data_IF_619685162006
#
_entry.id   IF_619685162006
#
_cell.length_a   1.000
_cell.length_b   1.000
_cell.length_c   1.000
_cell.angle_alpha   90.00
_cell.angle_beta   90.00
_cell.angle_gamma   90.00
#
_symmetry.space_group_name_H-M   'P 1'
#
loop_
_entity.id
_entity.type
_entity.pdbx_description
1 polymer ?
#
# COMPACT_ATOMS: atom_id res chain seq x y z
N UNK A 1 5.08 10.45 5.05
CA UNK A 1 4.91 9.86 3.75
C UNK A 1 5.32 8.57 4.14
N UNK A 2 4.89 7.54 3.68
CA UNK A 2 5.33 6.04 3.63
C UNK A 2 5.95 5.98 2.44
N UNK A 3 7.43 5.26 2.65
CA UNK A 3 8.00 5.41 1.53
C UNK A 3 8.83 3.98 1.23
N UNK A 4 8.78 3.05 0.21
CA UNK A 4 9.31 1.94 -0.51
C UNK A 4 10.07 2.20 -1.41
N UNK A 5 11.70 1.54 -1.24
CA UNK A 5 12.91 1.97 -1.34
C UNK A 5 13.21 0.72 -2.45
N UNK A 6 13.78 1.17 -3.85
CA UNK A 6 14.76 0.65 -4.37
C UNK A 6 16.13 0.93 -4.53
N UNK A 7 17.18 0.24 -3.98
CA UNK A 7 17.30 -0.13 -2.64
C UNK A 7 16.46 0.53 -1.46
N UNK A 8 16.12 -0.70 -0.49
CA UNK A 8 15.41 0.12 1.01
C UNK A 8 16.14 0.71 1.62
N UNK A 9 17.93 0.45 1.34
CA UNK A 9 18.52 1.71 2.09
C UNK A 9 17.75 2.75 2.07
N UNK A 10 17.71 3.44 0.95
CA UNK A 10 17.15 4.96 0.75
C UNK A 10 15.82 5.04 1.54
N UNK A 11 15.20 4.46 1.57
CA UNK A 11 13.90 4.81 2.29
C UNK A 11 14.36 5.00 3.73
N UNK A 12 15.24 3.76 4.62
CA UNK A 12 15.55 3.89 5.42
C UNK A 12 16.49 5.85 5.73
N UNK A 13 17.70 6.02 5.09
CA UNK A 13 18.48 7.19 5.32
C UNK A 13 17.38 8.12 5.34
N UNK A 14 16.14 8.08 4.37
CA UNK A 14 15.09 9.35 4.62
C UNK A 14 14.27 9.38 5.71
N UNK A 15 13.97 8.36 6.26
CA UNK A 15 13.54 7.95 7.69
C UNK A 15 14.42 8.47 8.51
N UNK A 16 15.76 8.32 8.59
CA UNK A 16 16.92 9.06 9.76
C UNK A 16 17.39 10.45 9.28
N UNK A 17 17.45 10.94 8.19
CA UNK A 17 17.12 12.34 8.21
C UNK A 17 16.04 13.47 8.70
N UNK A 18 14.60 12.41 8.61
CA UNK A 18 13.25 13.38 8.71
C UNK A 18 12.83 11.93 9.24
N UNK A 19 12.24 11.57 10.75
CA UNK A 19 11.82 10.49 11.24
C UNK A 19 10.54 10.87 11.47
N UNK A 20 9.75 11.82 11.76
CA UNK A 20 8.45 12.47 11.75
C UNK A 20 7.97 13.09 10.58
N UNK A 21 8.51 12.88 9.42
CA UNK A 21 7.83 12.65 8.11
C UNK A 21 7.85 11.11 7.15
N UNK A 22 8.82 10.53 7.73
CA UNK A 22 9.06 9.42 6.64
C UNK A 22 9.22 7.86 7.37
N UNK A 23 7.75 7.35 6.82
CA UNK A 23 7.72 5.99 7.86
C UNK A 23 8.15 5.23 6.46
N UNK A 24 9.24 4.24 7.10
CA UNK A 24 10.19 3.56 6.13
C UNK A 24 9.59 2.26 5.80
N UNK A 25 9.30 1.75 4.56
CA UNK A 25 8.92 0.00 4.32
C UNK A 25 10.14 -0.39 3.64
N UNK A 26 10.22 -1.58 3.96
CA UNK A 26 11.17 -2.63 3.62
C UNK A 26 11.12 -3.13 2.27
N UNK A 27 11.58 -3.04 0.91
CA UNK A 27 11.41 -3.37 -0.43
C UNK A 27 12.50 -4.76 -0.43
N UNK A 28 11.61 -5.41 -0.97
CA UNK A 28 12.46 -6.74 -1.23
C UNK A 28 13.03 -7.06 -2.46
N UNK A 29 13.46 -5.65 -3.14
CA UNK A 29 13.94 -5.55 -4.49
C UNK A 29 15.46 -4.99 -4.38
N UNK A 30 16.45 -5.66 -4.58
CA UNK A 30 17.92 -5.10 -4.81
C UNK A 30 18.23 -4.48 -6.29
N UNK A 31 17.21 -4.64 -7.24
CA UNK A 31 17.11 -3.84 -8.49
C UNK A 31 15.78 -3.81 -9.31
N UNK A 32 15.61 -3.42 -10.54
CA UNK A 32 14.46 -3.14 -11.26
C UNK A 32 14.02 -4.89 -11.72
N UNK A 33 14.93 -5.37 -11.90
CA UNK A 33 15.03 -6.84 -12.58
C UNK A 33 14.29 -7.51 -11.45
N UNK A 34 14.87 -7.81 -11.00
CA UNK A 34 13.83 -8.47 -9.20
C UNK A 34 12.91 -8.38 -9.16
N UNK A 35 12.03 -7.28 -9.73
CA UNK A 35 10.18 -7.37 -9.33
C UNK A 35 9.39 -8.02 -10.32
N UNK A 36 10.17 -8.68 -11.06
CA UNK A 36 9.46 -10.16 -12.34
C UNK A 36 9.85 -11.58 -11.59
N UNK A 37 10.72 -11.52 -10.68
CA UNK A 37 11.63 -12.58 -10.16
C UNK A 37 11.73 -13.33 -8.89
N UNK A 38 11.37 -11.84 -8.50
CA UNK A 38 11.69 -12.08 -6.25
C UNK A 38 11.30 -13.26 -5.99
N UNK A 39 9.97 -13.56 -6.18
CA UNK A 39 8.81 -14.68 -5.97
C UNK A 39 9.25 -16.12 -6.52
N UNK A 40 10.66 -16.19 -6.69
CA UNK A 40 11.23 -17.65 -6.87
C UNK A 40 12.42 -17.55 -6.76
N UNK A 41 13.16 -16.50 -5.53
CA UNK A 41 14.21 -16.71 -4.65
C UNK A 41 14.06 -17.12 -3.32
N UNK A 42 14.60 -18.17 -3.01
CA UNK A 42 13.76 -19.23 -2.09
C UNK A 42 14.76 -18.54 -0.65
N UNK A 43 15.77 -17.97 -1.21
CA UNK A 43 16.86 -17.34 -0.56
C UNK A 43 16.52 -15.64 0.54
N UNK A 44 15.28 -15.25 -0.07
CA UNK A 44 15.07 -13.79 0.15
C UNK A 44 14.18 -13.83 1.07
N UNK A 45 13.42 -15.06 1.49
CA UNK A 45 12.89 -14.42 3.24
C UNK A 45 13.88 -14.43 4.49
N UNK A 46 14.69 -15.61 4.47
CA UNK A 46 15.67 -15.27 5.20
C UNK A 46 16.43 -14.20 5.32
N UNK A 47 17.09 -13.39 4.09
CA UNK A 47 17.36 -12.06 3.88
C UNK A 47 16.31 -11.00 4.14
N UNK A 48 15.30 -11.42 3.84
CA UNK A 48 14.22 -10.20 4.35
C UNK A 48 13.82 -10.32 6.23
N UNK A 49 14.06 -11.58 6.34
CA UNK A 49 13.73 -11.60 8.23
C UNK A 49 15.38 -10.85 8.64
N UNK A 50 16.79 -11.48 8.45
CA UNK A 50 18.06 -10.65 9.12
C UNK A 50 17.46 -9.17 9.23
N UNK A 51 17.09 -8.53 7.65
CA UNK A 51 16.62 -7.32 7.35
C UNK A 51 15.66 -6.65 8.80
N UNK A 52 14.88 -6.93 8.81
CA UNK A 52 13.45 -7.01 9.71
C UNK A 52 14.39 -7.02 11.09
N UNK A 53 14.97 -7.64 11.28
CA UNK A 53 15.64 -7.86 12.85
C UNK A 53 16.29 -6.72 13.64
N UNK A 54 16.59 -6.41 12.02
CA UNK A 54 18.21 -4.92 12.08
C UNK A 54 17.75 -3.75 12.04
N UNK A 55 15.95 -3.71 11.58
CA UNK A 55 16.16 -2.27 11.56
C UNK A 55 14.67 -1.83 12.05
N UNK A 56 14.52 -0.60 12.30
CA UNK A 56 12.94 -0.70 12.85
C UNK A 56 11.93 0.26 11.45
N UNK A 57 11.14 -1.16 10.45
CA UNK A 57 10.37 -0.69 9.90
C UNK A 57 8.86 -0.79 9.76
N UNK A 58 7.96 0.05 9.43
CA UNK A 58 6.95 0.06 8.99
C UNK A 58 5.69 -1.09 8.94
N UNK A 59 6.59 -2.18 7.77
CA UNK A 59 6.08 -2.56 6.85
C UNK A 59 7.35 -3.37 5.75
N UNK A 60 6.39 -4.74 5.06
CA UNK A 60 7.41 -4.85 4.01
C UNK A 60 6.41 -4.78 2.10
N UNK A 61 7.40 -4.18 1.50
CA UNK A 61 6.71 -4.19 0.18
C UNK A 61 7.53 -2.75 -0.52
N UNK A 62 7.31 -2.14 -1.35
CA UNK A 62 5.98 -2.77 -2.59
C UNK A 62 6.26 -4.26 -3.17
N UNK A 63 5.36 -5.20 -2.93
CA UNK A 63 5.40 -6.27 -3.39
C UNK A 63 4.55 -6.49 -4.88
N UNK A 64 5.31 -6.53 -6.13
CA UNK A 64 4.79 -6.81 -6.94
C UNK A 64 4.38 -8.32 -7.28
N UNK A 65 3.00 -8.80 -7.17
CA UNK A 65 2.50 -10.24 -7.47
C UNK A 65 1.22 -10.14 -8.26
N UNK A 66 1.46 -11.17 -8.80
CA UNK A 66 -0.01 -11.53 -9.77
C UNK A 66 -0.68 -13.11 -9.48
N UNK A 67 -1.70 -12.78 -9.42
CA UNK A 67 -2.90 -14.20 -9.49
C UNK A 67 -2.06 -15.26 -9.47
N UNK A 68 -0.76 -15.46 -10.96
CA UNK A 68 -0.34 -16.67 -11.28
C UNK A 68 0.26 -17.50 -10.19
N UNK A 69 0.57 -16.26 -9.31
CA UNK A 69 2.22 -16.65 -8.71
C UNK A 69 2.14 -16.18 -7.19
N UNK A 70 0.61 -16.33 -6.85
CA UNK A 70 0.01 -16.03 -5.67
C UNK A 70 0.23 -17.29 -4.61
N UNK A 71 0.67 -18.05 -5.02
CA UNK A 71 0.95 -19.55 -4.17
C UNK A 71 2.33 -19.68 -4.19
N UNK A 72 3.08 -19.05 -4.53
CA UNK A 72 4.51 -18.54 -3.81
C UNK A 72 4.92 -18.96 -2.63
N UNK A 73 5.71 -19.81 -2.03
CA UNK A 73 6.28 -20.18 -0.95
C UNK A 73 7.11 -18.81 -0.23
N UNK A 74 7.69 -18.29 -0.96
CA UNK A 74 8.71 -17.14 -0.87
C UNK A 74 7.75 -16.07 -0.24
N UNK A 75 6.89 -16.08 -1.54
CA UNK A 75 5.22 -15.33 -0.70
C UNK A 75 4.98 -15.18 0.18
N UNK A 76 4.47 -16.69 0.70
CA UNK A 76 3.75 -17.23 1.96
C UNK A 76 4.70 -16.91 2.93
N UNK A 77 6.00 -17.09 3.10
CA UNK A 77 6.77 -16.82 3.99
C UNK A 77 6.98 -15.09 4.36
N UNK A 78 7.19 -14.69 3.46
CA UNK A 78 7.42 -12.82 3.48
C UNK A 78 5.55 -12.35 4.23
N UNK A 79 4.92 -12.84 3.81
CA UNK A 79 3.43 -12.70 4.77
C UNK A 79 3.39 -13.26 6.17
N UNK A 80 4.29 -14.51 6.86
CA UNK A 80 4.35 -14.59 8.10
C UNK A 80 5.39 -13.71 8.72
N UNK A 81 6.22 -13.69 7.84
CA UNK A 81 7.43 -12.70 8.57
C UNK A 81 6.72 -11.86 8.84
N UNK A 82 5.49 -10.73 8.55
CA UNK A 82 5.23 -9.32 8.33
C UNK A 82 4.21 -9.64 9.35
N UNK A 83 3.89 -11.03 9.51
CA UNK A 83 2.51 -11.34 10.63
C UNK A 83 3.12 -11.64 12.00
N UNK A 84 4.36 -12.06 12.07
CA UNK A 84 5.12 -12.64 12.95
C UNK A 84 6.07 -10.85 13.45
N UNK A 85 6.36 -10.11 13.20
CA UNK A 85 6.92 -8.62 13.06
C UNK A 85 5.79 -7.54 13.44
N UNK A 86 4.74 -8.16 13.08
CA UNK A 86 3.57 -7.06 13.41
C UNK A 86 3.67 -5.93 12.32
N UNK A 87 4.49 -6.13 11.04
CA UNK A 87 4.56 -5.66 10.02
C UNK A 87 3.33 -5.61 8.92
N UNK A 88 3.20 -3.96 8.14
CA UNK A 88 2.25 -4.31 7.23
C UNK A 88 2.66 -4.56 5.79
N UNK A 89 1.64 -5.07 5.01
CA UNK A 89 2.47 -5.55 3.82
C UNK A 89 1.69 -4.56 2.86
N UNK A 90 2.67 -3.39 1.85
CA UNK A 90 2.20 -3.16 0.73
C UNK A 90 1.98 -4.30 -0.31
N UNK A 91 1.40 -4.66 -0.90
CA UNK A 91 1.07 -4.89 -2.00
C UNK A 91 0.08 -4.53 -3.28
N UNK A 92 1.42 -4.98 -4.37
CA UNK A 92 0.58 -4.45 -5.89
C UNK A 92 0.38 -5.55 -6.70
N UNK A 93 -0.92 -6.13 -6.82
CA UNK A 93 -1.72 -6.96 -7.58
C UNK A 93 -2.51 -7.29 -7.71
N UNK A 94 -3.32 -8.57 -8.32
CA UNK A 94 -4.64 -8.90 -8.22
C UNK A 94 -5.28 -8.72 -6.93
N UNK A 95 -6.78 -9.30 -6.58
CA UNK A 95 -7.46 -9.33 -5.36
C UNK A 95 -6.89 -10.77 -4.61
N UNK A 96 -6.80 -11.63 -5.97
CA UNK A 96 -6.08 -12.99 -5.61
C UNK A 96 -4.92 -12.89 -4.44
N UNK A 97 -3.90 -12.21 -4.83
CA UNK A 97 -2.77 -11.49 -3.78
C UNK A 97 -3.00 -11.30 -2.75
N UNK A 98 -3.87 -10.41 -2.43
CA UNK A 98 -4.89 -9.78 -0.98
C UNK A 98 -5.22 -11.04 -0.64
N UNK A 99 -6.18 -11.93 -1.10
CA UNK A 99 -7.12 -13.47 -0.21
C UNK A 99 -6.20 -13.88 0.19
N UNK A 100 -5.03 -13.82 -0.66
CA UNK A 100 -3.91 -15.40 -0.18
C UNK A 100 -2.79 -14.92 0.67
N UNK A 101 -2.93 -13.21 1.23
CA UNK A 101 -2.33 -13.22 2.09
C UNK A 101 -2.98 -13.26 3.58
N UNK A 102 -4.25 -13.01 3.26
CA UNK A 102 -5.28 -13.15 4.51
C UNK A 102 -5.81 -14.37 4.83
N UNK A 103 -5.63 -15.77 4.24
CA UNK A 103 -5.17 -16.88 3.79
C UNK A 103 -4.40 -17.53 4.49
N UNK A 104 -3.07 -16.82 4.72
CA UNK A 104 -2.08 -17.51 5.38
C UNK A 104 -2.15 -16.76 6.85
N UNK A 105 -2.18 -15.50 6.69
CA UNK A 105 -2.00 -14.58 7.80
C UNK A 105 -3.24 -13.70 8.35
N UNK A 106 -4.51 -14.43 9.23
CA UNK A 106 -5.74 -13.82 8.73
C UNK A 106 -5.84 -12.44 9.62
N UNK A 107 -4.74 -12.05 10.49
CA UNK A 107 -4.85 -10.72 10.64
C UNK A 107 -3.20 -9.46 10.67
N UNK A 108 -2.71 -9.82 9.73
CA UNK A 108 -1.99 -8.90 8.75
C UNK A 108 -2.60 -8.20 8.14
N UNK A 109 -1.84 -6.47 8.09
CA UNK A 109 -2.29 -5.73 8.29
C UNK A 109 -2.08 -6.09 6.33
N UNK A 110 -2.69 -4.79 5.36
CA UNK A 110 -2.74 -4.63 4.04
C UNK A 110 -2.72 -3.73 3.63
N UNK A 111 -2.01 -2.80 2.85
CA UNK A 111 -2.08 -1.84 2.03
C UNK A 111 -2.57 -2.36 0.77
N UNK A 112 -3.22 -2.08 0.18
CA UNK A 112 -3.71 -2.96 -1.18
C UNK A 112 -3.78 -1.90 -2.49
N UNK A 113 -2.43 -1.86 -3.09
CA UNK A 113 -1.55 -1.07 -3.98
C UNK A 113 -2.73 -0.55 -5.01
N UNK A 114 -2.96 0.76 -5.53
CA UNK A 114 -3.77 1.12 -6.49
C UNK A 114 -4.58 0.39 -6.48
N UNK A 115 -5.91 0.54 -6.40
CA UNK A 115 -7.47 -0.29 -6.16
C UNK A 115 -6.80 -1.19 -7.11
N UNK A 116 -6.05 -2.23 -6.69
CA UNK A 116 -5.56 -3.33 -7.64
C UNK A 116 -5.72 -2.95 -9.27
N UNK A 117 -5.18 -4.25 -9.90
CA UNK A 117 -4.81 -3.72 -11.36
C UNK A 117 -5.53 -3.57 -12.23
N UNK A 118 -6.86 -3.76 -12.47
CA UNK A 118 -7.94 -3.19 -13.52
C UNK A 118 -9.37 -3.09 -12.62
N UNK A 119 -9.18 -1.69 -11.60
CA UNK A 119 -9.85 -1.56 -10.98
C UNK A 119 -11.34 -0.68 -11.38
N UNK A 120 -12.49 -1.34 -10.80
CA UNK A 120 -13.81 -0.46 -10.87
C UNK A 120 -14.51 -0.75 -9.59
N UNK A 121 -15.39 0.30 -9.32
CA UNK A 121 -15.76 0.55 -7.79
C UNK A 121 -16.37 -0.87 -7.06
N UNK A 122 -16.76 -1.89 -8.21
CA UNK A 122 -17.84 -2.75 -7.85
C UNK A 122 -16.53 -3.73 -7.35
N UNK A 123 -15.55 -3.63 -8.27
CA UNK A 123 -14.76 -5.08 -7.78
C UNK A 123 -13.60 -4.64 -6.67
N UNK A 124 -13.60 -3.49 -6.16
CA UNK A 124 -13.07 -2.76 -5.38
C UNK A 124 -14.01 -3.05 -3.91
N UNK A 125 -15.42 -2.72 -3.78
CA UNK A 125 -16.58 -2.93 -3.23
C UNK A 125 -16.77 -4.43 -2.75
N UNK A 126 -16.60 -5.37 -3.52
CA UNK A 126 -16.23 -7.00 -3.22
C UNK A 126 -15.21 -7.13 -2.72
N UNK A 127 -14.29 -6.45 -2.91
CA UNK A 127 -13.26 -6.85 -2.36
C UNK A 127 -12.91 -6.66 -1.03
N UNK A 128 -13.79 -5.24 -0.51
CA UNK A 128 -14.06 -4.95 0.64
C UNK A 128 -15.19 -6.15 1.48
N UNK A 129 -16.24 -5.82 0.95
CA UNK A 129 -17.31 -6.56 1.67
C UNK A 129 -16.93 -8.39 1.68
N UNK A 130 -16.05 -9.09 1.08
CA UNK A 130 -15.42 -9.88 1.71
C UNK A 130 -14.48 -10.12 2.71
N UNK A 131 -13.67 -8.85 2.79
CA UNK A 131 -12.43 -8.76 4.06
C UNK A 131 -13.17 -7.70 5.22
N UNK A 132 -14.42 -8.04 5.16
CA UNK A 132 -14.91 -6.70 6.26
C UNK A 132 -14.66 -6.93 7.99
N UNK A 133 -13.69 -8.11 7.85
CA UNK A 133 -13.10 -8.36 9.39
C UNK A 133 -11.94 -8.43 9.28
N UNK A 134 -11.07 -7.96 7.64
CA UNK A 134 -9.68 -7.70 7.51
C UNK A 134 -9.14 -6.74 7.45
N UNK A 135 -7.58 -6.74 8.20
CA UNK A 135 -6.96 -4.87 8.25
C UNK A 135 -6.56 -4.38 7.16
N UNK A 136 -7.45 -4.47 6.04
CA UNK A 136 -6.90 -3.80 4.89
C UNK A 136 -7.61 -2.76 4.48
N UNK A 137 -6.49 -1.96 4.13
CA UNK A 137 -6.54 -0.42 3.31
C UNK A 137 -6.25 -0.82 2.08
N UNK A 138 -6.99 0.48 1.27
CA UNK A 138 -6.33 0.61 -0.09
C UNK A 138 -6.13 1.85 -0.71
N UNK A 139 -5.06 2.37 -1.57
CA UNK A 139 -4.51 3.20 -1.85
C UNK A 139 -5.21 3.77 -3.22
N UNK A 140 -5.21 5.09 -3.23
CA UNK A 140 -5.73 5.31 -4.58
C UNK A 140 -4.76 5.48 -5.77
N UNK A 141 -3.47 5.99 -5.42
CA UNK A 141 -2.41 6.11 -6.51
C UNK A 141 -2.63 6.04 -7.96
N UNK A 142 -2.17 6.59 -8.46
CA UNK A 142 -2.04 5.91 -10.45
C UNK A 142 -3.29 5.82 -10.80
N UNK A 143 -4.19 6.01 -10.30
CA UNK A 143 -5.67 5.82 -10.77
C UNK A 143 -6.11 7.30 -10.64
N UNK A 144 -5.93 8.08 -10.76
CA UNK A 144 -6.73 9.36 -10.53
C UNK A 144 -7.59 9.99 -11.68
N UNK A 145 -7.18 9.92 -13.34
CA UNK A 145 -7.64 9.60 -14.04
C UNK A 145 -8.98 8.51 -14.07
N UNK A 146 -9.23 7.57 -13.22
CA UNK A 146 -10.21 6.66 -13.48
C UNK A 146 -11.09 7.06 -12.11
N UNK A 147 -10.60 7.48 -10.82
CA UNK A 147 -11.33 7.85 -9.76
C UNK A 147 -11.89 9.41 -10.44
N UNK A 148 -11.05 10.36 -10.69
CA UNK A 148 -11.66 11.62 -10.92
C UNK A 148 -10.94 12.01 -12.21
N UNK A 149 -11.76 11.77 -13.14
CA UNK A 149 -11.17 12.35 -14.95
C UNK A 149 -11.45 13.87 -14.77
N UNK A 150 -10.30 14.38 -15.26
CA UNK A 150 -9.95 16.11 -15.23
C UNK A 150 -10.77 16.84 -14.30
N UNK A 151 -10.14 16.37 -12.74
CA UNK A 151 -10.21 16.30 -11.48
C UNK A 151 -11.70 16.36 -10.75
N UNK A 152 -12.48 15.46 -11.61
CA UNK A 152 -14.04 15.66 -11.34
C UNK A 152 -14.06 14.08 -10.63
N UNK A 153 -14.41 13.71 -9.36
CA UNK A 153 -14.70 12.79 -8.59
C UNK A 153 -16.04 12.48 -9.22
N UNK A 154 -16.15 10.81 -9.56
CA UNK A 154 -17.04 9.81 -10.30
C UNK A 154 -18.24 9.43 -9.35
N UNK A 155 -19.38 10.01 -9.52
CA UNK A 155 -20.52 9.27 -8.00
C UNK A 155 -20.24 8.15 -7.70
N UNK A 156 -20.09 7.19 -8.70
CA UNK A 156 -19.71 5.48 -8.18
C UNK A 156 -18.68 5.34 -7.45
N UNK A 157 -17.27 6.40 -7.28
CA UNK A 157 -16.07 6.12 -6.34
C UNK A 157 -16.00 6.72 -4.71
N UNK A 158 -17.14 7.79 -5.38
CA UNK A 158 -17.70 8.95 -4.13
C UNK A 158 -18.75 7.99 -3.36
N UNK A 159 -19.77 6.96 -4.00
CA UNK A 159 -20.45 6.34 -3.19
C UNK A 159 -19.47 5.33 -2.30
N UNK A 160 -18.97 4.86 -2.77
CA UNK A 160 -17.82 3.72 -2.49
C UNK A 160 -16.93 3.98 -1.17
N UNK A 161 -16.26 5.40 -1.65
CA UNK A 161 -15.53 5.93 -0.28
C UNK A 161 -16.52 6.21 0.98
N UNK A 162 -17.60 7.08 0.78
CA UNK A 162 -18.86 7.21 1.30
C UNK A 162 -19.07 6.14 2.23
N UNK A 163 -19.39 4.80 1.46
CA UNK A 163 -20.22 3.07 2.37
C UNK A 163 -18.54 2.89 3.28
N UNK A 164 -17.64 2.75 2.70
CA UNK A 164 -16.28 2.27 3.03
C UNK A 164 -15.25 3.89 3.84
N UNK A 165 -15.54 4.46 4.43
CA UNK A 165 -15.13 5.63 4.99
C UNK A 165 -13.65 5.30 5.74
N UNK A 166 -13.51 4.31 5.96
CA UNK A 166 -11.93 3.52 6.94
C UNK A 166 -11.24 3.08 5.72
N UNK A 167 -11.44 2.75 4.92
CA UNK A 167 -10.61 1.55 3.90
C UNK A 167 -9.83 2.59 2.99
N UNK A 168 -10.00 3.74 2.48
CA UNK A 168 -8.98 4.04 1.49
C UNK A 168 -8.12 4.72 1.90
N UNK A 169 -7.26 4.91 1.17
CA UNK A 169 -5.71 6.35 1.68
C UNK A 169 -5.52 6.94 0.86
N UNK A 170 -5.57 8.10 0.44
CA UNK A 170 -5.29 8.93 -0.30
C UNK A 170 -3.39 9.22 -0.81
N UNK A 171 -3.39 8.41 -1.82
CA UNK A 171 -1.59 8.33 -2.33
C UNK A 171 -1.16 8.99 -3.91
N UNK A 172 0.14 9.30 -4.32
CA UNK A 172 0.46 10.00 -5.29
C UNK A 172 1.41 8.85 -6.18
N UNK A 173 1.80 8.08 -5.82
CA UNK A 173 3.32 7.36 -5.70
C UNK A 173 3.98 7.80 -7.10
N UNK A 174 5.24 7.97 -6.33
CA UNK A 174 5.98 9.03 -7.30
C UNK A 174 7.33 7.97 -7.89
N UNK A 175 6.98 6.93 -8.40
CA UNK A 175 7.64 5.58 -9.17
C UNK A 175 8.52 6.16 -10.37
N UNK A 176 8.54 7.42 -10.88
CA UNK A 176 9.26 8.10 -11.77
C UNK A 176 9.60 9.18 -11.70
N UNK A 177 10.69 9.78 -12.44
CA UNK A 177 11.06 10.80 -12.43
C UNK A 177 9.81 11.65 -13.17
N UNK A 178 9.38 11.14 -14.13
CA UNK A 178 8.17 12.09 -15.07
C UNK A 178 6.84 12.36 -13.92
N UNK A 179 6.79 11.31 -12.89
CA UNK A 179 5.68 11.51 -12.46
C UNK A 179 6.01 12.20 -10.98
N UNK A 180 7.24 12.24 -10.60
CA UNK A 180 7.79 13.44 -9.74
C UNK A 180 7.48 14.63 -10.28
N UNK A 181 7.53 15.17 -11.30
CA UNK A 181 7.42 16.27 -12.25
C UNK A 181 5.96 16.87 -11.83
N UNK A 182 5.07 15.43 -11.93
CA UNK A 182 3.59 16.17 -12.03
C UNK A 182 3.17 16.14 -10.81
N UNK A 183 4.14 15.82 -9.79
CA UNK A 183 3.66 15.47 -8.35
C UNK A 183 2.49 16.63 -7.95
N UNK A 184 2.52 17.87 -8.03
CA UNK A 184 2.06 19.37 -7.83
C UNK A 184 0.88 19.38 -8.44
N UNK A 185 0.40 18.77 -9.54
CA UNK A 185 -0.42 19.24 -10.38
C UNK A 185 -0.99 18.01 -9.91
N UNK A 186 -0.75 16.56 -9.79
CA UNK A 186 -1.90 15.28 -8.99
C UNK A 186 -2.28 15.70 -7.66
N UNK A 187 -1.36 16.28 -6.99
CA UNK A 187 -2.04 16.83 -5.73
C UNK A 187 -2.84 18.05 -5.24
N UNK A 188 -3.08 18.84 -6.20
CA UNK A 188 -3.47 19.72 -6.63
C UNK A 188 -4.76 19.13 -6.85
N UNK A 189 -4.97 18.03 -8.41
CA UNK A 189 -6.50 17.46 -8.89
C UNK A 189 -7.01 16.29 -7.23
N UNK A 190 -6.26 15.87 -6.82
CA UNK A 190 -6.48 15.11 -5.49
C UNK A 190 -7.14 16.04 -4.43
N UNK A 191 -6.99 17.22 -4.34
CA UNK A 191 -7.34 18.16 -3.03
C UNK A 191 -8.41 18.88 -4.19
N UNK A 192 -8.53 19.06 -4.73
CA UNK A 192 -9.50 19.27 -5.75
C UNK A 192 -11.18 18.84 -5.80
N UNK A 193 -10.76 17.27 -5.95
CA UNK A 193 -11.75 16.46 -5.95
C UNK A 193 -12.18 15.80 -4.61
N UNK A 194 -11.31 15.83 -3.60
CA UNK A 194 -11.71 15.74 -2.13
C UNK A 194 -13.23 16.76 -1.66
N UNK A 195 -13.32 17.95 -2.50
CA UNK A 195 -13.93 19.13 -1.65
C UNK A 195 -15.14 18.85 -1.73
N UNK A 196 -15.87 17.83 -2.67
CA UNK A 196 -17.40 17.28 -2.76
C UNK A 196 -17.38 16.10 -1.54
N UNK A 197 -16.46 15.24 -1.06
CA UNK A 197 -16.82 14.67 -0.25
C UNK A 197 -16.90 15.65 1.57
N UNK A 198 -17.92 15.17 2.14
CA UNK A 198 -17.61 15.58 3.61
C UNK A 198 -16.40 15.94 4.70
N UNK A 199 -16.21 16.75 5.43
CA UNK A 199 -15.25 17.21 5.87
C UNK A 199 -14.23 15.65 6.37
N UNK A 200 -15.42 14.93 7.25
CA UNK A 200 -14.56 13.77 8.38
C UNK A 200 -14.30 13.27 6.88
N UNK A 201 -14.85 12.67 5.83
CA UNK A 201 -14.45 11.39 5.26
C UNK A 201 -13.16 12.08 4.15
N UNK A 202 -13.00 13.62 4.30
CA UNK A 202 -11.68 13.96 3.70
C UNK A 202 -10.46 13.60 4.48
N UNK A 203 -10.98 14.25 5.87
CA UNK A 203 -9.89 13.82 6.91
C UNK A 203 -9.39 12.33 6.94
N UNK A 204 -10.38 10.98 6.60
CA UNK A 204 -9.93 10.48 7.00
C UNK A 204 -9.34 9.51 6.00
N UNK A 205 -9.52 9.79 4.76
CA UNK A 205 -8.82 9.56 3.69
C UNK A 205 -7.40 10.43 3.33
N UNK A 206 -7.45 11.86 3.67
CA UNK A 206 -6.40 12.25 3.76
C UNK A 206 -5.52 11.86 5.08
N UNK A 207 -4.99 11.16 6.20
CA UNK A 207 -4.21 11.44 7.09
C UNK A 207 -4.93 9.99 8.23
N UNK A 208 -6.20 10.02 8.70
CA UNK A 208 -6.55 9.48 9.54
C UNK A 208 -6.66 8.00 9.63
N UNK A 209 -7.11 7.45 8.42
CA UNK A 209 -6.70 5.45 7.66
C UNK A 209 -5.34 5.62 7.62
N UNK A 210 -4.22 6.19 7.44
CA UNK A 210 -3.17 6.61 7.76
C UNK A 210 -2.33 6.16 8.87
N UNK A 211 -2.61 6.84 9.62
CA UNK A 211 -2.32 6.77 10.76
C UNK A 211 -3.12 5.58 11.66
N UNK A 212 -4.36 5.12 11.45
CA UNK A 212 -4.76 3.63 11.91
C UNK A 212 -4.00 2.56 11.26
N UNK A 213 -3.57 2.81 9.61
CA UNK A 213 -2.62 1.54 9.29
C UNK A 213 -1.39 1.07 9.94
N UNK A 214 -0.99 2.46 10.32
CA UNK A 214 0.66 2.30 10.37
C UNK A 214 1.01 2.98 11.93
N UNK A 215 -0.40 2.91 13.22
CA UNK A 215 -0.92 2.88 14.70
C UNK A 215 -0.08 1.70 15.20
N UNK A 216 0.54 1.07 15.15
CA UNK A 216 1.91 -0.48 16.19
C UNK A 216 3.30 0.46 15.43
N UNK A 217 3.23 0.60 14.36
CA UNK A 217 4.64 1.44 14.31
C UNK A 217 4.79 2.81 15.07
N UNK A 218 4.34 3.56 14.62
CA UNK A 218 3.89 5.02 15.08
C UNK A 218 3.91 4.34 16.46
N UNK A 219 3.09 3.66 17.75
CA UNK A 219 3.32 3.31 18.86
C UNK A 219 4.55 3.09 19.45
N UNK A 220 5.88 2.76 18.76
CA UNK A 220 7.00 2.15 18.77
C UNK A 220 7.94 3.42 18.79
N UNK A 221 7.95 4.55 18.44
CA UNK A 221 8.33 5.23 18.07
C UNK A 221 8.40 6.72 19.36
#
# INVERSE_FOLDING_TARGET
>A
VAISGTPSAYARTLHEFAPQRVIPLLGVYASRHDKASWMHDRDLPAKIAARVADGDWAGIGELHLFARDAASPVFAELVRIADEHGLMLLLHGDAAVVERAFEIAPDVRVLWAHLGTVPTPEKVARMLERNVDRALWIDTSVRDERIAPNGRLLPAWQALFEAHPERFVVAVDTFSTNRWRQYDGVASDIRHWLTVLSPNLQERLLWRNAEALFAPWLARQ
#
